data_IF_804842730823
#
_entry.id   IF_804842730823
#
_cell.length_a   1.000
_cell.length_b   1.000
_cell.length_c   1.000
_cell.angle_alpha   90.00
_cell.angle_beta   90.00
_cell.angle_gamma   90.00
#
_symmetry.space_group_name_H-M   'P 1'
#
loop_
_entity.id
_entity.type
_entity.pdbx_description
1 polymer ?
#
# COMPACT_ATOMS: atom_id res chain seq x y z
N UNK A 1 12.87 -5.34 -6.84
CA UNK A 1 11.54 -4.19 -5.72
C UNK A 1 11.23 -5.16 -5.27
N UNK A 2 11.46 -5.71 -4.30
CA UNK A 2 10.88 -6.27 -3.24
C UNK A 2 9.08 -5.64 -2.51
N UNK A 3 8.35 -6.50 -2.46
CA UNK A 3 6.99 -5.92 -1.74
C UNK A 3 7.05 -5.05 -0.68
N UNK A 4 8.36 -5.33 -0.09
CA UNK A 4 8.38 -4.29 1.35
C UNK A 4 8.96 -2.93 0.71
N UNK A 5 9.71 -3.07 -0.10
CA UNK A 5 10.26 -1.73 -0.67
C UNK A 5 8.84 -1.06 -1.48
N UNK A 6 8.08 -1.55 -2.05
CA UNK A 6 6.62 -1.05 -3.29
C UNK A 6 5.90 -0.13 -2.05
N UNK A 7 5.77 -0.95 -1.03
CA UNK A 7 4.95 -0.84 0.21
C UNK A 7 5.70 0.64 0.97
N UNK A 8 6.54 0.70 1.13
CA UNK A 8 7.45 2.01 1.82
C UNK A 8 7.33 2.91 0.57
N UNK A 9 7.37 2.59 -0.66
CA UNK A 9 7.41 3.79 -1.38
C UNK A 9 5.81 4.00 -1.85
N UNK A 10 5.15 3.65 -1.49
CA UNK A 10 3.53 4.05 -1.30
C UNK A 10 3.16 5.11 -0.17
N UNK A 11 3.46 4.51 0.52
CA UNK A 11 3.13 5.28 2.17
C UNK A 11 3.79 6.17 2.27
N UNK A 12 5.27 6.82 1.58
CA UNK A 12 5.64 7.91 1.26
C UNK A 12 4.89 8.96 0.49
N UNK A 13 4.86 8.02 -0.84
CA UNK A 13 4.11 9.14 -1.93
C UNK A 13 2.98 9.48 -1.51
N UNK A 14 1.80 8.47 -1.04
CA UNK A 14 0.89 9.02 -0.68
C UNK A 14 0.41 9.31 0.41
N UNK A 15 1.32 9.47 1.08
CA UNK A 15 1.34 9.80 2.99
C UNK A 15 0.30 8.59 3.86
N UNK A 16 0.39 7.28 3.20
CA UNK A 16 -0.75 6.47 3.76
C UNK A 16 0.21 5.61 5.07
N UNK A 17 -0.48 4.77 5.70
CA UNK A 17 0.36 3.88 6.63
C UNK A 17 -0.40 2.55 6.40
N UNK A 18 0.35 1.71 5.43
CA UNK A 18 0.28 0.38 5.67
C UNK A 18 0.81 -0.44 6.08
N UNK A 19 0.03 -1.19 7.03
CA UNK A 19 -0.10 -2.30 8.53
C UNK A 19 0.73 -3.88 7.56
N UNK A 20 1.95 -4.41 7.88
CA UNK A 20 2.21 -5.47 7.25
C UNK A 20 1.25 -6.67 7.47
N UNK A 21 0.01 -6.68 7.77
CA UNK A 21 -0.93 -7.38 7.95
C UNK A 21 -1.98 -7.05 6.39
N UNK A 22 -2.08 -5.99 6.23
CA UNK A 22 -2.52 -5.45 4.83
C UNK A 22 -1.57 -5.86 3.84
N UNK A 23 -0.67 -5.06 4.23
CA UNK A 23 0.62 -5.51 3.07
C UNK A 23 0.49 -6.96 2.74
N UNK A 24 0.63 -8.09 3.32
CA UNK A 24 0.64 -9.49 3.27
C UNK A 24 -0.58 -9.94 2.07
N UNK A 25 -1.36 -9.25 2.36
CA UNK A 25 -2.96 -9.45 1.31
C UNK A 25 -3.02 -8.50 0.34
N UNK A 26 -1.93 -7.91 -0.19
CA UNK A 26 -1.91 -6.80 -1.41
C UNK A 26 -1.15 -7.88 -2.27
N UNK A 27 -1.47 -8.78 -3.08
CA UNK A 27 -1.05 -9.76 -4.15
C UNK A 27 -0.86 -8.81 -5.44
N UNK A 28 -1.42 -7.99 -5.79
CA UNK A 28 -1.40 -7.46 -6.85
C UNK A 28 -1.45 -6.08 -7.09
N UNK A 29 -0.54 -5.10 -7.86
CA UNK A 29 -0.91 -3.59 -8.02
C UNK A 29 -2.30 -3.06 -7.76
N UNK A 30 -3.61 -4.02 -8.50
CA UNK A 30 -4.76 -3.72 -8.29
C UNK A 30 -5.28 -3.70 -6.52
N UNK A 31 -4.89 -4.55 -5.94
CA UNK A 31 -4.93 -4.60 -4.41
C UNK A 31 -4.34 -3.43 -3.69
N UNK A 32 -3.17 -3.31 -3.83
CA UNK A 32 -2.70 -1.47 -3.63
C UNK A 32 -3.35 -0.80 -4.21
N UNK A 33 -3.36 -0.48 -4.82
CA UNK A 33 -4.26 0.70 -5.33
C UNK A 33 -5.62 0.95 -4.57
N UNK A 34 -6.24 -0.51 -4.41
CA UNK A 34 -7.83 -0.17 -4.02
C UNK A 34 -7.68 0.11 -2.57
N UNK A 35 -6.07 -0.24 -1.89
CA UNK A 35 -6.00 0.24 -0.34
C UNK A 35 -5.66 1.44 -0.46
N UNK A 36 -4.75 1.98 -1.04
CA UNK A 36 -4.47 3.47 -1.78
C UNK A 36 -5.60 4.26 -1.43
N UNK A 37 -6.87 3.82 -2.70
CA UNK A 37 -7.61 4.72 -2.55
C UNK A 37 -8.54 4.74 -1.56
N UNK A 38 -8.84 3.43 -1.03
CA UNK A 38 -9.51 3.52 0.30
C UNK A 38 -9.41 3.95 1.38
N UNK A 39 -7.81 4.40 1.90
CA UNK A 39 -7.17 4.84 3.01
C UNK A 39 -6.72 6.36 3.09
N UNK A 40 -6.40 6.64 1.24
CA UNK A 40 -6.92 8.04 0.88
C UNK A 40 -7.81 9.15 0.82
N UNK A 41 -9.07 8.78 1.40
CA UNK A 41 -10.23 9.54 1.48
C UNK A 41 -10.41 10.09 2.57
N UNK A 42 -9.30 11.11 3.03
CA UNK A 42 -9.27 12.11 4.29
C UNK A 42 -8.62 13.15 4.55
#
# INVERSE_FOLDING_TARGET
>A
LDTVELVMAFEEEFGVEIPDDAAEKILTVKDAIGYIEENSAA
#
